data_IF_241446792612
#
_entry.id   IF_241446792612
#
_cell.length_a   1.000
_cell.length_b   1.000
_cell.length_c   1.000
_cell.angle_alpha   90.00
_cell.angle_beta   90.00
_cell.angle_gamma   90.00
#
_symmetry.space_group_name_H-M   'P 1'
#
loop_
_entity.id
_entity.type
_entity.pdbx_description
1 polymer ?
#
# COMPACT_ATOMS: atom_id res chain seq x y z
N UNK A 1 -14.38 8.73 -1.08
CA UNK A 1 -13.95 7.65 -2.50
C UNK A 1 -13.10 6.85 -2.02
N UNK A 2 -12.80 5.79 -2.67
CA UNK A 2 -11.41 4.73 -2.33
C UNK A 2 -10.93 4.38 -3.73
N UNK A 3 -9.98 4.41 -4.07
CA UNK A 3 -8.92 3.83 -4.88
C UNK A 3 -8.91 2.45 -4.45
N UNK A 4 -9.07 1.61 -5.71
CA UNK A 4 -8.07 -0.08 -5.86
C UNK A 4 -6.30 0.33 -5.32
N UNK A 5 -6.18 -0.62 -5.16
CA UNK A 5 -4.74 -0.73 -5.37
C UNK A 5 -3.55 -0.63 -6.63
N UNK A 6 -4.15 -0.88 -7.44
CA UNK A 6 -3.13 -0.61 -8.83
C UNK A 6 -3.65 0.44 -9.64
N UNK A 7 -4.95 1.33 -9.11
CA UNK A 7 -4.75 2.73 -9.33
C UNK A 7 -3.80 3.74 -8.18
N UNK A 8 -4.15 3.18 -7.04
CA UNK A 8 -3.38 4.22 -6.02
C UNK A 8 -1.57 3.89 -6.81
N UNK A 9 -1.35 2.68 -7.11
CA UNK A 9 0.15 2.40 -7.74
C UNK A 9 0.28 3.01 -8.86
N UNK A 10 -0.50 3.23 -9.54
CA UNK A 10 -0.88 4.36 -10.99
C UNK A 10 -0.46 5.82 -10.48
N UNK A 11 -1.27 6.28 -9.52
CA UNK A 11 -1.22 6.95 -9.33
C UNK A 11 0.24 7.70 -8.23
N UNK A 12 0.75 6.85 -7.03
CA UNK A 12 2.02 7.21 -7.08
C UNK A 12 3.16 7.08 -8.22
N UNK A 13 2.60 6.30 -9.32
CA UNK A 13 4.35 6.48 -10.25
C UNK A 13 4.15 8.07 -11.37
N UNK A 14 2.97 8.51 -11.34
CA UNK A 14 2.22 10.22 -12.17
C UNK A 14 3.81 10.94 -10.58
N UNK A 15 3.78 10.72 -9.45
CA UNK A 15 4.18 11.71 -8.45
C UNK A 15 5.90 10.73 -8.54
N UNK A 16 6.23 9.84 -9.19
CA UNK A 16 7.29 9.30 -9.48
C UNK A 16 8.16 8.56 -8.08
N UNK A 17 6.79 7.85 -7.18
CA UNK A 17 7.03 6.95 -6.28
C UNK A 17 7.25 6.32 -6.82
N UNK A 18 8.16 4.76 -6.30
CA UNK A 18 8.34 3.70 -6.52
C UNK A 18 7.71 2.71 -6.49
N UNK A 19 7.25 1.63 -7.30
CA UNK A 19 5.72 0.79 -6.71
C UNK A 19 6.25 -0.53 -7.85
N UNK A 20 6.26 -1.41 -7.17
CA UNK A 20 6.60 -3.04 -8.17
C UNK A 20 5.53 -2.57 -9.41
N UNK A 21 6.17 -3.44 -10.05
CA UNK A 21 5.66 -3.56 -11.73
C UNK A 21 3.96 -4.51 -11.59
N UNK A 22 3.12 -4.25 -11.96
CA UNK A 22 2.13 -4.66 -11.30
C UNK A 22 0.67 -4.47 -12.61
N UNK A 23 0.15 -5.63 -13.22
CA UNK A 23 -0.58 -5.68 -14.24
C UNK A 23 -2.06 -5.98 -13.33
N UNK A 24 -2.79 -4.91 -13.79
CA UNK A 24 -4.40 -5.48 -13.64
C UNK A 24 -5.25 -6.74 -14.75
N UNK A 25 -6.01 -7.37 -14.04
CA UNK A 25 -6.35 -8.12 -15.06
C UNK A 25 -7.46 -8.50 -14.94
N UNK A 26 -9.02 -8.35 -15.73
CA UNK A 26 -10.18 -8.70 -15.85
C UNK A 26 -10.55 -9.62 -16.35
N UNK A 27 -9.84 -10.41 -16.79
CA UNK A 27 -10.20 -12.05 -17.40
C UNK A 27 -9.16 -13.02 -16.93
N UNK A 28 -9.42 -13.79 -16.93
CA UNK A 28 -8.67 -15.24 -16.67
C UNK A 28 -7.45 -15.49 -18.46
N UNK A 29 -8.46 -14.76 -19.32
CA UNK A 29 -7.80 -15.57 -20.22
C UNK A 29 -6.09 -14.60 -20.64
N UNK A 30 -5.93 -13.40 -19.67
CA UNK A 30 -5.35 -12.27 -19.90
C UNK A 30 -4.11 -12.38 -18.88
N UNK A 31 -4.20 -13.36 -18.01
CA UNK A 31 -3.47 -14.14 -16.97
C UNK A 31 -1.47 -14.24 -17.55
N UNK A 32 -1.49 -15.16 -18.54
CA UNK A 32 -0.78 -15.63 -19.29
C UNK A 32 0.28 -14.57 -19.96
N UNK A 33 -0.54 -13.85 -20.32
CA UNK A 33 -0.35 -12.37 -21.09
C UNK A 33 0.65 -11.42 -20.28
N UNK A 34 -0.05 -11.06 -18.92
CA UNK A 34 0.27 -10.29 -18.12
C UNK A 34 1.80 -11.22 -17.08
N UNK A 35 1.75 -11.74 -16.82
CA UNK A 35 3.13 -12.80 -16.63
C UNK A 35 3.95 -12.62 -17.35
N UNK A 36 4.06 -13.32 -18.95
CA UNK A 36 4.89 -13.07 -19.72
C UNK A 36 5.47 -11.62 -19.72
N UNK A 37 4.88 -10.48 -19.00
CA UNK A 37 5.54 -9.14 -19.70
C UNK A 37 5.73 -8.16 -17.91
N UNK A 38 6.41 -9.44 -17.00
CA UNK A 38 6.10 -9.30 -15.53
C UNK A 38 7.50 -10.11 -16.09
N UNK A 39 8.62 -9.76 -15.03
CA UNK A 39 10.21 -10.10 -14.80
C UNK A 39 10.00 -10.97 -13.66
N UNK A 40 10.79 -11.93 -13.47
CA UNK A 40 10.88 -13.12 -12.25
C UNK A 40 10.18 -14.62 -12.39
N UNK A 41 10.69 -15.33 -11.38
CA UNK A 41 9.95 -16.82 -11.86
C UNK A 41 8.71 -16.95 -10.47
N UNK A 42 8.43 -15.74 -9.58
CA UNK A 42 7.41 -16.15 -9.03
C UNK A 42 6.66 -14.33 -9.10
N UNK A 43 5.08 -14.70 -8.69
CA UNK A 43 4.69 -13.21 -8.70
C UNK A 43 3.69 -13.40 -7.49
N UNK A 44 3.07 -12.05 -7.19
CA UNK A 44 1.99 -12.03 -6.09
C UNK A 44 0.68 -12.22 -6.87
N UNK A 45 -0.49 -12.52 -6.88
CA UNK A 45 -1.73 -12.44 -7.05
C UNK A 45 -2.58 -11.92 -6.17
N UNK A 46 -3.44 -10.47 -6.37
CA UNK A 46 -4.08 -9.91 -5.56
C UNK A 46 -5.55 -9.48 -5.63
N UNK A 47 -6.49 -9.99 -4.97
CA UNK A 47 -7.83 -9.83 -5.62
C UNK A 47 -7.98 -8.16 -5.48
N UNK A 48 -8.68 -7.16 -6.07
CA UNK A 48 -9.05 -5.79 -5.82
C UNK A 48 -10.37 -5.77 -5.33
N UNK A 49 -10.27 -5.35 -4.10
CA UNK A 49 -11.76 -4.50 -3.42
C UNK A 49 -11.14 -3.91 -2.77
N UNK A 50 -12.00 -2.70 -2.28
CA UNK A 50 -11.84 -1.60 -1.36
C UNK A 50 -11.42 -2.11 0.23
N UNK A 51 -11.59 -3.01 0.08
CA UNK A 51 -11.25 -3.78 1.85
C UNK A 51 -9.88 -4.29 2.07
N UNK A 52 -9.33 -3.93 3.15
CA UNK A 52 -8.26 -4.24 3.67
C UNK A 52 -8.43 -6.07 4.56
N UNK A 53 -7.68 -6.96 4.51
CA UNK A 53 -7.37 -7.98 5.05
C UNK A 53 -7.32 -9.50 4.17
N UNK A 54 -7.46 -8.31 3.16
CA UNK A 54 -7.58 -9.75 1.65
C UNK A 54 -6.63 -10.59 2.14
N UNK A 55 -5.14 -10.57 2.62
CA UNK A 55 -4.13 -11.53 2.65
C UNK A 55 -4.81 -12.76 3.65
N UNK A 56 -5.43 -12.38 4.59
CA UNK A 56 -6.00 -13.65 5.66
C UNK A 56 -7.19 -14.25 5.18
N UNK A 57 -8.20 -13.40 4.27
CA UNK A 57 -8.93 -14.27 3.33
C UNK A 57 -8.77 -14.65 2.40
N UNK A 58 -7.12 -14.96 2.10
CA UNK A 58 -6.81 -15.80 0.39
C UNK A 58 -6.97 -15.41 -0.28
N UNK A 59 -7.19 -13.69 -0.45
CA UNK A 59 -6.98 -12.82 -1.77
C UNK A 59 -5.92 -12.27 -1.84
N UNK A 60 -5.04 -13.02 -1.23
CA UNK A 60 -3.44 -12.43 -1.47
C UNK A 60 -2.60 -13.36 -1.80
N UNK A 61 -2.17 -13.82 -2.83
CA UNK A 61 -1.29 -15.57 -3.28
C UNK A 61 -0.08 -14.76 -3.71
N UNK A 62 1.07 -16.07 -3.13
CA UNK A 62 2.39 -16.39 -4.24
C UNK A 62 2.20 -17.47 -5.04
N UNK A 63 2.39 -17.07 -5.91
CA UNK A 63 2.06 -18.12 -7.36
C UNK A 63 3.77 -18.04 -8.28
N UNK A 64 3.56 -19.34 -8.67
CA UNK A 64 5.65 -19.87 -9.02
C UNK A 64 4.82 -19.87 -10.33
N UNK A 65 3.91 -20.72 -11.00
CA UNK A 65 3.72 -20.23 -12.39
C UNK A 65 1.93 -19.99 -12.93
N UNK A 66 2.17 -20.13 -14.18
CA UNK A 66 0.90 -19.19 -14.57
C UNK A 66 -0.45 -20.06 -14.72
N UNK A 67 -0.17 -21.64 -14.25
CA UNK A 67 -1.05 -22.27 -14.01
C UNK A 67 -2.04 -21.77 -12.88
N UNK A 68 -0.90 -21.73 -11.82
CA UNK A 68 -1.65 -21.16 -10.27
C UNK A 68 -2.08 -19.47 -10.20
N UNK A 69 -1.79 -19.11 -11.01
CA UNK A 69 -1.84 -17.86 -11.15
C UNK A 69 -3.43 -17.99 -11.77
N UNK A 70 -3.81 -18.60 -12.83
CA UNK A 70 -4.87 -18.85 -13.29
C UNK A 70 -6.39 -19.28 -12.25
N UNK A 71 -5.54 -20.26 -11.63
CA UNK A 71 -6.71 -20.97 -10.61
C UNK A 71 -6.96 -19.80 -9.42
N UNK A 72 -6.01 -19.40 -9.34
CA UNK A 72 -6.15 -17.99 -8.39
C UNK A 72 -7.52 -16.80 -9.24
N UNK A 73 -7.33 -16.81 -10.58
CA UNK A 73 -8.20 -15.72 -10.85
C UNK A 73 -9.94 -16.43 -11.21
N UNK A 74 -9.62 -17.83 -11.49
CA UNK A 74 -10.94 -18.55 -11.23
C UNK A 74 -11.72 -19.03 -10.01
N UNK A 75 -10.43 -18.83 -9.14
CA UNK A 75 -11.22 -18.85 -7.57
C UNK A 75 -11.97 -17.54 -7.33
N UNK A 76 -11.05 -16.37 -7.86
CA UNK A 76 -11.60 -15.01 -7.58
C UNK A 76 -12.70 -14.50 -8.19
N UNK A 77 -12.27 -14.15 -9.82
CA UNK A 77 -12.81 -13.13 -10.67
C UNK A 77 -14.33 -13.34 -10.51
N UNK A 78 -15.09 -12.51 -10.31
CA UNK A 78 -16.76 -12.78 -10.32
C UNK A 78 -17.27 -13.11 -9.52
N UNK A 79 -16.58 -13.52 -8.34
CA UNK A 79 -16.84 -14.04 -7.02
C UNK A 79 -17.01 -12.99 -5.71
N UNK A 80 -17.61 -12.75 -4.90
CA UNK A 80 -17.37 -11.66 -3.89
C UNK A 80 -16.00 -12.88 -2.33
N UNK A 81 -15.18 -11.44 -2.39
CA UNK A 81 -13.81 -11.83 -1.15
C UNK A 81 -14.66 -10.98 0.22
N UNK A 82 -14.93 -11.86 1.13
CA UNK A 82 -15.38 -11.40 2.48
C UNK A 82 -13.88 -11.29 2.94
N UNK A 83 -13.64 -10.55 4.17
CA UNK A 83 -13.04 -9.86 4.52
C UNK A 83 -13.36 -9.34 6.25
N UNK A 84 -12.27 -9.36 6.88
CA UNK A 84 -12.76 -8.58 8.58
C UNK A 84 -13.19 -7.39 8.55
N UNK A 85 -12.96 -6.60 7.32
CA UNK A 85 -13.82 -5.36 6.95
C UNK A 85 -14.96 -5.35 6.12
N UNK A 86 -14.94 -6.40 5.68
CA UNK A 86 -16.75 -6.35 4.67
C UNK A 86 -17.99 -7.35 6.03
N UNK A 87 -19.09 -6.89 5.35
CA UNK A 87 -20.36 -7.37 5.60
C UNK A 87 -19.92 -9.12 5.42
N UNK A 88 -20.97 -9.62 5.74
CA UNK A 88 -21.26 -10.92 5.42
C UNK A 88 -21.02 -11.32 3.97
N UNK A 89 -21.07 -10.35 2.85
CA UNK A 89 -21.92 -10.69 1.59
C UNK A 89 -20.12 -10.53 0.82
N UNK A 90 -19.35 -10.10 1.45
CA UNK A 90 -18.42 -9.57 0.63
C UNK A 90 -18.14 -8.13 -0.32
N UNK A 91 -17.32 -8.08 -0.98
CA UNK A 91 -16.88 -7.35 -1.85
C UNK A 91 -16.69 -7.85 -3.36
N UNK A 92 -16.92 -7.58 -4.45
CA UNK A 92 -17.21 -7.94 -5.69
C UNK A 92 -15.47 -7.98 -6.46
N UNK A 93 -14.75 -9.24 -6.66
CA UNK A 93 -13.93 -9.12 -7.23
C UNK A 93 -13.79 -9.31 -8.94
N UNK A 94 -13.58 -7.73 -9.75
CA UNK A 94 -13.61 -8.03 -11.05
C UNK A 94 -12.33 -7.92 -11.13
N UNK A 95 -11.09 -7.63 -10.76
CA UNK A 95 -9.76 -7.63 -11.27
C UNK A 95 -9.07 -7.76 -10.03
N UNK A 96 -8.03 -8.78 -10.67
CA UNK A 96 -6.87 -9.10 -9.95
C UNK A 96 -5.39 -8.48 -10.46
N UNK A 97 -4.72 -8.21 -9.24
CA UNK A 97 -3.39 -7.46 -9.83
C UNK A 97 -2.00 -8.31 -9.77
N UNK A 98 -2.38 -8.95 -10.69
CA UNK A 98 -0.26 -9.91 -10.82
C UNK A 98 0.96 -8.94 -10.61
N UNK A 99 1.42 -9.23 -9.85
CA UNK A 99 2.77 -8.03 -9.32
C UNK A 99 4.08 -8.96 -9.28
N UNK A 100 5.35 -8.22 -9.94
CA UNK A 100 6.44 -8.48 -9.43
C UNK A 100 6.49 -8.84 -7.58
N UNK A 101 7.40 -10.16 -7.20
CA UNK A 101 7.93 -10.48 -6.54
C UNK A 101 8.55 -9.28 -5.85
N UNK A 102 8.76 -8.88 -4.41
CA UNK A 102 10.24 -8.00 -4.16
C UNK A 102 10.37 -8.78 -3.04
N UNK A 103 12.13 -8.60 -2.67
CA UNK A 103 12.95 -9.28 -1.62
C UNK A 103 12.63 -8.37 -0.62
N UNK A 104 11.88 -8.69 0.52
CA UNK A 104 11.52 -7.62 1.53
C UNK A 104 12.07 -8.12 2.80
N UNK A 105 13.54 -7.14 3.73
CA UNK A 105 14.15 -7.62 4.66
C UNK A 105 13.69 -7.05 5.72
N UNK A 106 12.86 -5.68 5.15
CA UNK A 106 11.67 -5.22 6.72
C UNK A 106 10.84 -4.34 5.99
N UNK A 107 9.31 -4.63 7.03
CA UNK A 107 8.29 -4.07 6.59
C UNK A 107 7.71 -3.17 7.78
N UNK A 108 7.48 -1.46 7.23
CA UNK A 108 7.08 -0.52 7.97
C UNK A 108 5.59 0.01 7.58
N UNK A 109 5.59 0.65 8.35
CA UNK A 109 4.14 1.05 8.22
C UNK A 109 4.56 3.33 7.81
N UNK A 110 3.33 3.66 6.87
CA UNK A 110 3.44 4.80 6.58
C UNK A 110 1.37 5.31 6.46
N UNK A 111 0.95 5.90 7.26
CA UNK A 111 0.20 6.44 6.75
C UNK A 111 -0.05 8.07 6.85
N UNK A 112 -0.60 8.99 6.25
CA UNK A 112 -0.98 10.56 6.10
C UNK A 112 -2.46 10.43 6.22
N UNK A 113 -3.24 11.50 7.46
CA UNK A 113 -4.52 11.94 7.31
C UNK A 113 -4.57 13.54 7.70
N UNK A 114 -5.67 14.34 7.47
CA UNK A 114 -6.15 15.18 8.19
C UNK A 114 -6.40 15.08 9.71
N UNK A 115 -5.84 15.47 10.62
CA UNK A 115 -6.17 15.21 12.32
C UNK A 115 -7.12 15.94 12.31
N UNK A 116 -7.77 15.79 12.92
CA UNK A 116 -9.21 16.77 13.12
C UNK A 116 -8.74 17.55 14.55
N UNK A 117 -8.23 17.26 15.92
CA UNK A 117 -8.18 18.24 16.64
C UNK A 117 -6.83 19.13 16.39
N UNK A 118 -5.59 18.33 15.59
CA UNK A 118 -4.42 19.68 15.12
C UNK A 118 -4.73 20.35 13.76
N UNK A 119 -6.11 20.08 13.54
CA UNK A 119 -6.37 20.34 12.05
C UNK A 119 -5.43 20.43 10.71
N UNK A 120 -4.38 19.57 11.25
CA UNK A 120 -3.08 19.54 10.02
C UNK A 120 -3.17 18.17 9.19
N UNK A 121 -2.65 17.86 8.17
CA UNK A 121 -2.01 17.12 7.98
C UNK A 121 -1.20 16.50 8.86
N UNK A 122 -0.98 15.27 9.48
CA UNK A 122 -0.38 14.58 10.07
C UNK A 122 0.06 13.19 9.00
N UNK A 123 1.60 12.81 9.23
CA UNK A 123 1.94 11.79 8.74
C UNK A 123 2.54 10.92 10.30
N UNK A 124 2.08 9.63 10.09
CA UNK A 124 1.97 8.39 11.16
C UNK A 124 3.18 7.87 10.24
N UNK A 125 4.43 6.71 11.21
CA UNK A 125 5.05 5.70 10.93
C UNK A 125 5.57 5.03 11.85
N UNK A 126 5.57 4.00 11.83
CA UNK A 126 5.70 2.64 12.70
C UNK A 126 7.04 1.31 12.18
N UNK A 127 7.87 1.03 13.03
CA UNK A 127 8.18 -0.26 12.42
C UNK A 127 7.47 -1.05 12.23
N UNK A 128 6.23 -1.48 12.98
CA UNK A 128 5.18 -2.56 12.81
C UNK A 128 4.30 -2.18 11.38
N UNK A 129 4.86 -2.32 10.06
CA UNK A 129 4.66 -2.84 9.03
C UNK A 129 3.78 -4.34 8.86
N UNK A 130 2.74 -4.33 8.17
CA UNK A 130 2.10 -5.50 7.67
C UNK A 130 1.04 -6.12 8.66
N UNK A 131 1.01 -5.49 9.47
CA UNK A 131 -0.17 -5.70 10.64
C UNK A 131 -1.00 -4.31 10.59
N UNK A 132 -2.45 -4.53 11.57
CA UNK A 132 -3.55 -3.24 11.45
C UNK A 132 -2.71 -2.38 12.35
N UNK A 133 -2.89 -1.10 12.04
CA UNK A 133 -2.56 -0.23 13.03
C UNK A 133 -3.12 0.41 14.13
N UNK A 134 -4.10 0.48 13.52
CA UNK A 134 -5.45 0.37 14.87
C UNK A 134 -5.08 -0.16 16.10
N UNK A 135 -4.86 -1.64 15.57
CA UNK A 135 -4.41 -2.88 16.77
C UNK A 135 -2.72 -2.21 17.79
N UNK A 136 -1.53 -1.51 16.97
CA UNK A 136 -1.06 -0.67 17.44
C UNK A 136 -1.28 0.09 18.10
N UNK A 137 -1.86 0.99 17.69
CA UNK A 137 -2.35 2.24 18.51
C UNK A 137 -3.10 1.98 19.56
N UNK A 138 -3.72 0.91 19.88
CA UNK A 138 -4.03 0.41 21.11
C UNK A 138 -3.60 -0.53 22.23
N UNK A 139 -2.80 -0.83 21.76
CA UNK A 139 -1.95 -2.09 22.64
C UNK A 139 -0.54 -1.10 22.50
N UNK A 140 0.55 -0.39 21.66
CA UNK A 140 1.60 -0.07 21.60
C UNK A 140 1.57 1.19 20.72
N UNK A 141 0.59 2.44 21.17
CA UNK A 141 0.81 3.63 21.28
C UNK A 141 1.97 4.28 20.71
N UNK A 142 3.13 3.72 21.53
CA UNK A 142 4.00 4.48 21.88
C UNK A 142 5.23 4.14 20.11
N UNK A 143 4.69 3.00 19.59
CA UNK A 143 5.16 2.84 18.69
C UNK A 143 4.99 3.53 17.31
N UNK A 144 3.96 4.42 17.65
CA UNK A 144 3.47 5.29 16.08
C UNK A 144 4.52 6.23 16.70
N UNK A 145 4.77 7.28 15.41
CA UNK A 145 5.85 8.08 15.32
C UNK A 145 4.87 9.26 14.50
N UNK A 146 4.68 10.48 15.25
CA UNK A 146 4.38 11.37 14.35
C UNK A 146 4.84 12.49 13.50
N UNK A 147 4.77 13.44 12.62
CA UNK A 147 4.79 14.53 12.23
C UNK A 147 3.82 15.48 11.74
N UNK A 148 3.64 16.45 11.77
CA UNK A 148 2.42 17.41 11.06
C UNK A 148 2.83 18.60 10.42
N UNK A 149 2.18 18.52 9.51
CA UNK A 149 2.97 19.58 8.28
C UNK A 149 2.27 20.94 8.50
N UNK A 150 2.96 21.58 8.66
CA UNK A 150 2.96 23.18 8.96
C UNK A 150 1.82 23.81 7.65
N UNK A 151 0.73 24.16 7.77
CA UNK A 151 0.13 24.54 6.49
C UNK A 151 0.89 25.55 5.44
N UNK A 152 1.00 26.70 6.82
CA UNK A 152 1.79 28.14 5.94
C UNK A 152 3.05 27.45 5.03
N UNK A 153 3.66 26.53 5.57
CA UNK A 153 5.00 26.57 4.80
C UNK A 153 5.35 25.13 4.23
N UNK A 154 4.30 24.32 4.03
CA UNK A 154 4.45 23.25 3.66
C UNK A 154 5.03 21.97 4.22
N UNK A 155 5.27 21.04 3.92
CA UNK A 155 5.89 19.52 4.29
C UNK A 155 7.43 20.35 4.04
N UNK A 156 7.91 19.71 5.14
CA UNK A 156 9.82 20.13 5.41
C UNK A 156 10.50 18.52 5.31
N UNK A 157 12.03 18.83 4.54
CA UNK A 157 12.91 17.66 5.06
C UNK A 157 13.02 17.48 6.27
N UNK A 158 12.86 18.17 7.51
CA UNK A 158 13.13 18.15 8.92
C UNK A 158 12.08 16.78 9.38
N UNK A 159 10.80 17.24 8.79
CA UNK A 159 9.91 16.51 9.59
C UNK A 159 10.31 14.74 8.95
N UNK A 160 10.63 14.78 7.48
CA UNK A 160 11.11 13.76 7.27
C UNK A 160 12.44 12.97 7.71
N UNK A 161 13.10 13.95 8.31
CA UNK A 161 14.58 13.58 8.58
C UNK A 161 13.84 12.82 10.51
N UNK A 162 13.50 13.42 11.19
CA UNK A 162 12.55 13.23 12.43
C UNK A 162 11.85 11.87 12.17
N UNK A 163 10.84 12.06 11.06
CA UNK A 163 10.22 10.34 11.10
C UNK A 163 11.21 9.15 10.61
N UNK A 164 12.32 9.21 9.60
CA UNK A 164 13.30 8.33 9.38
C UNK A 164 14.08 8.06 10.66
N UNK A 165 14.80 9.14 11.57
CA UNK A 165 15.33 8.44 12.49
C UNK A 165 14.50 7.65 13.15
N UNK A 166 13.09 7.97 14.08
CA UNK A 166 11.99 6.96 14.09
C UNK A 166 12.20 4.98 13.73
N UNK A 167 12.03 5.51 12.36
CA UNK A 167 12.24 4.14 11.76
C UNK A 167 13.86 3.28 11.29
N UNK A 168 14.81 4.16 12.13
CA UNK A 168 16.04 3.52 12.57
C UNK A 168 16.84 3.56 11.17
N UNK A 169 16.18 3.96 10.21
CA UNK A 169 16.21 4.04 8.85
C UNK A 169 18.19 4.13 8.42
N UNK A 170 18.54 3.42 7.91
CA UNK A 170 20.16 3.91 7.29
C UNK A 170 20.41 5.08 6.78
N UNK A 171 21.27 5.51 6.39
CA UNK A 171 21.70 7.13 5.93
C UNK A 171 21.25 7.10 4.04
N UNK A 172 21.45 6.33 3.20
CA UNK A 172 20.91 5.92 1.87
C UNK A 172 19.37 6.03 2.25
N UNK A 173 18.81 4.98 2.93
CA UNK A 173 17.00 4.77 3.21
C UNK A 173 16.78 6.00 3.98
N UNK A 174 17.07 7.76 4.63
CA UNK A 174 16.43 8.12 4.92
C UNK A 174 16.81 9.50 3.44
N UNK A 175 17.55 9.46 2.38
CA UNK A 175 17.65 10.04 1.58
C UNK A 175 16.33 9.66 0.71
N UNK A 176 16.02 8.82 0.16
CA UNK A 176 14.94 7.80 0.04
C UNK A 176 13.63 8.08 0.71
N UNK A 177 13.82 7.84 1.73
CA UNK A 177 12.31 8.17 3.05
C UNK A 177 11.85 9.95 2.50
N UNK A 178 13.19 10.71 2.77
CA UNK A 178 12.70 12.20 2.55
C UNK A 178 12.00 12.72 1.02
N UNK A 179 12.81 11.97 0.12
CA UNK A 179 12.15 12.16 -0.83
C UNK A 179 10.66 11.70 -1.50
N UNK A 180 10.28 10.55 -0.77
CA UNK A 180 9.13 9.78 -0.79
C UNK A 180 8.04 10.64 0.08
N UNK A 181 8.66 11.30 1.45
CA UNK A 181 7.17 11.97 1.81
C UNK A 181 6.96 13.33 1.43
N UNK A 182 7.77 13.70 0.69
CA UNK A 182 8.27 14.96 0.18
C UNK A 182 7.13 14.91 -0.85
N UNK A 183 7.26 13.43 -2.08
CA UNK A 183 6.04 13.34 -3.09
C UNK A 183 4.98 12.83 -2.94
N UNK A 184 4.42 12.71 -1.44
CA UNK A 184 3.45 11.68 -0.71
C UNK A 184 2.73 12.86 -0.32
N UNK A 185 3.38 14.14 0.34
CA UNK A 185 2.69 15.38 0.86
C UNK A 185 2.38 16.10 -0.25
N UNK A 186 3.06 16.15 -1.06
CA UNK A 186 2.47 16.69 -2.39
C UNK A 186 1.18 16.01 -3.21
N UNK A 187 1.65 15.18 -3.34
CA UNK A 187 0.06 14.26 -4.01
C UNK A 187 -0.95 14.25 -2.82
N UNK A 188 -0.96 14.12 -1.57
CA UNK A 188 -1.78 14.07 -0.98
C UNK A 188 -2.85 15.36 -0.76
N UNK A 189 -1.93 16.61 -0.76
CA UNK A 189 -2.38 18.57 -1.20
C UNK A 189 -3.03 18.11 -2.85
N UNK A 190 -2.19 18.24 -3.76
CA UNK A 190 -2.38 18.47 -4.99
C UNK A 190 -3.63 17.05 -5.48
N UNK A 191 -4.18 16.55 -4.78
CA UNK A 191 -5.52 15.47 -4.98
C UNK A 191 -6.44 15.18 -4.02
N UNK A 192 -6.07 15.94 -3.27
CA UNK A 192 -7.78 16.42 -1.97
C UNK A 192 -7.66 14.83 -1.07
N UNK A 193 -6.27 14.40 -1.03
CA UNK A 193 -6.67 13.05 -0.43
C UNK A 193 -7.48 13.42 0.59
N UNK A 194 -7.59 12.59 1.67
CA UNK A 194 -8.39 12.64 2.73
C UNK A 194 -7.65 11.03 3.70
N UNK A 195 -7.10 10.39 2.87
CA UNK A 195 -6.48 9.52 3.84
C UNK A 195 -5.25 8.54 2.73
N UNK A 196 -4.36 8.25 3.40
CA UNK A 196 -3.07 7.94 2.23
C UNK A 196 -2.47 6.82 3.51
N UNK A 197 -2.32 5.69 2.83
CA UNK A 197 -1.73 4.46 3.69
C UNK A 197 -0.72 3.51 2.79
N UNK A 198 0.43 3.54 3.13
CA UNK A 198 1.46 2.15 2.80
C UNK A 198 1.74 1.44 3.76
N UNK A 199 1.01 0.47 3.35
CA UNK A 199 1.33 -0.88 4.34
C UNK A 199 1.45 -2.43 3.91
N UNK A 200 2.65 -2.85 3.83
CA UNK A 200 3.91 -2.20 4.32
C UNK A 200 4.24 -1.47 3.23
N UNK A 201 5.34 -0.28 3.78
CA UNK A 201 6.67 0.39 3.43
C UNK A 201 7.75 -0.49 3.03
N UNK A 202 8.41 -0.90 1.77
CA UNK A 202 9.01 -1.65 2.12
C UNK A 202 10.52 -1.34 1.57
#
# INVERSE_FOLDING_TARGET
MNLHEYQAKDLFREYGISVSKGIPVNSSKEIRKAINSLDGSSWVVKAQVHAGGRGKAGGVELVNSVEEAELFAKKWLGKNLVTYQTDEKGQPVNTILIEECTDISDELYLGAVIDRDSQRLVFMVSLEGGINIEEVASVSPEKIFKASVNPLKGPSSNEADQLSEKLELSDSQKIQFQALYLSLAKMFVEKDLSLLEINPLV
#
